data_IF_980477587838
#
_entry.id   IF_980477587838
#
_cell.length_a   1.000
_cell.length_b   1.000
_cell.length_c   1.000
_cell.angle_alpha   90.00
_cell.angle_beta   90.00
_cell.angle_gamma   90.00
#
_symmetry.space_group_name_H-M   'P 1'
#
loop_
_entity.id
_entity.type
_entity.pdbx_description
1 polymer ?
#
# COMPACT_ATOMS: atom_id res chain seq x y z
N UNK A 1 2.42 4.28 -7.18
CA UNK A 1 1.29 3.68 -6.28
C UNK A 1 0.55 4.59 -5.82
N UNK A 2 -0.64 4.77 -6.26
CA UNK A 2 -2.18 5.67 -5.52
C UNK A 2 -1.28 5.06 -3.61
N UNK A 3 -1.48 6.26 -3.17
CA UNK A 3 -1.81 5.89 -1.44
C UNK A 3 -2.91 4.98 -1.34
N UNK A 4 -3.82 5.37 -2.13
CA UNK A 4 -5.35 4.76 -1.39
C UNK A 4 -4.83 3.08 -1.75
N UNK A 5 -3.70 2.82 -2.69
CA UNK A 5 -4.12 1.26 -2.83
C UNK A 5 -3.20 0.69 -1.57
N UNK A 6 -2.17 1.18 -0.82
CA UNK A 6 -2.02 1.31 0.15
C UNK A 6 -2.81 -0.05 1.20
N UNK A 7 -4.06 1.21 1.61
CA UNK A 7 -5.30 0.87 2.33
C UNK A 7 -5.71 -0.73 2.49
N UNK A 8 -5.38 -1.18 1.09
CA UNK A 8 -5.75 -2.69 0.89
C UNK A 8 -4.66 -3.70 0.53
N UNK A 9 -3.70 -3.40 1.03
CA UNK A 9 -2.44 -4.11 0.63
C UNK A 9 -2.21 -4.91 2.18
N UNK A 10 -2.33 -6.17 1.84
CA UNK A 10 -1.92 -6.94 3.57
C UNK A 10 -0.51 -7.80 3.34
N UNK A 11 -0.12 -8.46 3.90
CA UNK A 11 1.42 -9.41 4.01
C UNK A 11 0.82 -10.61 5.11
N UNK A 12 -0.54 -10.59 5.03
CA UNK A 12 -1.18 -11.89 5.98
C UNK A 12 -0.92 -13.41 4.85
N UNK A 13 -0.63 -13.08 3.78
CA UNK A 13 -0.23 -14.19 2.79
C UNK A 13 1.08 -14.81 3.31
N UNK A 14 2.10 -14.22 4.17
CA UNK A 14 3.41 -14.69 4.38
C UNK A 14 3.17 -16.00 5.56
N UNK A 15 4.11 -16.85 5.53
CA UNK A 15 4.19 -17.47 6.69
C UNK A 15 4.49 -16.99 8.39
N UNK A 16 3.94 -17.46 9.24
CA UNK A 16 4.00 -16.94 10.41
C UNK A 16 3.15 -15.34 10.76
N UNK A 17 2.77 -14.79 10.03
CA UNK A 17 1.89 -13.89 9.79
C UNK A 17 0.67 -13.68 10.77
N UNK A 18 0.18 -12.77 11.74
CA UNK A 18 -0.81 -12.50 12.45
C UNK A 18 -1.50 -11.54 12.17
N UNK A 19 -0.74 -10.17 12.03
CA UNK A 19 -1.13 -8.95 11.82
C UNK A 19 -0.43 -8.43 10.29
N UNK A 20 -0.56 -8.89 9.37
CA UNK A 20 -0.61 -8.35 8.20
C UNK A 20 -0.99 -7.04 7.62
N UNK A 21 -1.48 -6.33 8.47
CA UNK A 21 -2.06 -5.15 7.95
C UNK A 21 -2.14 -4.11 9.12
N UNK A 22 -1.84 -2.61 8.77
CA UNK A 22 -1.50 -2.00 7.85
C UNK A 22 -0.07 -2.69 7.48
N UNK A 23 -0.04 -2.42 5.72
CA UNK A 23 1.68 -2.50 5.86
C UNK A 23 2.86 -1.20 6.49
N UNK A 24 3.72 -0.94 6.82
CA UNK A 24 4.45 -0.01 6.92
C UNK A 24 4.83 0.69 5.71
N UNK A 25 4.42 1.90 5.20
CA UNK A 25 4.84 2.54 4.12
C UNK A 25 6.04 3.02 4.47
N UNK A 26 7.20 3.43 3.61
CA UNK A 26 8.62 4.14 3.76
C UNK A 26 8.30 4.86 2.41
N UNK A 27 7.92 6.20 1.61
CA UNK A 27 8.27 6.83 0.40
C UNK A 27 9.54 7.18 0.31
N UNK A 28 10.43 6.64 -0.59
CA UNK A 28 11.37 7.77 -0.91
C UNK A 28 11.19 8.65 -1.74
N UNK A 29 10.33 8.35 -2.55
CA UNK A 29 10.25 9.76 -4.04
C UNK A 29 8.14 9.83 -3.75
N UNK A 30 7.82 11.19 -3.78
CA UNK A 30 6.71 11.40 -4.20
C UNK A 30 5.69 12.20 -5.29
N UNK A 31 4.87 11.90 -5.87
CA UNK A 31 4.86 12.92 -6.84
C UNK A 31 2.98 12.82 -6.55
N UNK A 32 2.72 14.56 -6.31
CA UNK A 32 1.48 14.86 -6.48
C UNK A 32 0.52 14.57 -8.20
N UNK A 33 -0.35 14.35 -7.87
CA UNK A 33 -1.65 13.92 -8.93
C UNK A 33 -2.78 13.89 -9.35
N UNK A 34 -2.87 15.22 -9.97
CA UNK A 34 -4.24 15.69 -10.09
C UNK A 34 -5.48 14.76 -10.51
N UNK A 35 -6.81 14.79 -10.00
CA UNK A 35 -7.16 13.72 -9.45
C UNK A 35 -8.96 14.59 -9.90
N UNK A 36 -9.53 14.27 -11.11
CA UNK A 36 -11.19 15.09 -10.84
C UNK A 36 -11.71 14.25 -9.81
N UNK A 37 -12.28 15.04 -8.91
CA UNK A 37 -13.58 14.88 -7.84
C UNK A 37 -14.58 14.54 -8.36
N UNK A 38 -14.86 13.52 -7.70
CA UNK A 38 -15.50 12.49 -7.88
C UNK A 38 -16.80 12.07 -6.53
N UNK A 39 -17.49 12.61 -6.23
CA UNK A 39 -18.18 12.26 -5.05
C UNK A 39 -18.43 10.88 -4.65
N UNK A 40 -19.27 10.47 -5.37
CA UNK A 40 -19.92 9.27 -5.54
C UNK A 40 -19.04 8.27 -4.91
N UNK A 41 -17.68 8.71 -5.96
CA UNK A 41 -16.40 7.42 -5.59
C UNK A 41 -15.89 7.77 -4.20
N UNK A 42 -15.53 8.86 -3.76
CA UNK A 42 -15.90 9.21 -2.38
C UNK A 42 -16.56 8.63 -1.10
N UNK A 43 -17.55 8.76 -1.44
CA UNK A 43 -18.78 8.59 -0.39
C UNK A 43 -18.89 6.75 -0.11
N UNK A 44 -18.86 6.52 -1.49
CA UNK A 44 -19.05 4.79 -1.43
C UNK A 44 -17.06 4.40 -0.99
N UNK A 45 -16.53 5.01 -0.76
CA UNK A 45 -14.70 4.30 -0.57
C UNK A 45 -14.92 5.19 1.21
N UNK A 46 -15.37 5.96 1.73
CA UNK A 46 -15.09 6.35 3.31
C UNK A 46 -15.65 5.16 4.38
N UNK A 47 -16.46 4.39 4.13
CA UNK A 47 -16.49 3.44 4.63
C UNK A 47 -15.52 2.49 4.78
N UNK A 48 -14.69 2.08 3.74
CA UNK A 48 -13.51 1.28 3.94
C UNK A 48 -12.05 1.68 3.97
N UNK A 49 -12.27 3.01 4.75
CA UNK A 49 -10.68 4.01 3.98
C UNK A 49 -9.93 4.63 5.69
N UNK A 50 -9.36 3.51 6.62
CA UNK A 50 -8.56 4.10 7.59
C UNK A 50 -8.03 5.22 7.77
N UNK A 51 -7.35 6.05 6.18
CA UNK A 51 -6.20 7.22 6.50
C UNK A 51 -6.14 7.27 4.55
N UNK A 52 -6.82 8.84 4.23
CA UNK A 52 -7.03 9.14 2.88
C UNK A 52 -5.84 9.83 2.25
N UNK A 53 -5.27 9.97 1.49
CA UNK A 53 -4.78 11.06 0.49
C UNK A 53 -5.14 10.18 -0.99
N UNK A 54 -6.07 10.74 -1.74
CA UNK A 54 -6.14 10.92 -2.98
C UNK A 54 -5.38 11.00 -4.20
N UNK A 55 -4.57 12.32 -3.71
CA UNK A 55 -3.69 13.02 -5.12
C UNK A 55 -2.57 12.63 -4.64
N UNK A 56 -1.41 11.58 -3.73
CA UNK A 56 -0.25 11.39 -3.51
C UNK A 56 -0.11 9.89 -3.90
N UNK A 57 0.47 9.88 -5.01
CA UNK A 57 0.95 8.65 -5.62
C UNK A 57 2.60 8.65 -5.23
N UNK A 58 3.02 7.34 -4.60
CA UNK A 58 4.77 7.07 -4.32
C UNK A 58 5.21 6.28 -5.38
N UNK A 59 6.12 6.84 -6.27
CA UNK A 59 7.12 6.67 -7.15
C UNK A 59 7.91 5.49 -6.57
N UNK A 60 8.46 5.75 -5.65
CA UNK A 60 9.46 4.87 -5.06
C UNK A 60 9.77 4.86 -3.35
N UNK A 61 10.08 3.88 -3.32
CA UNK A 61 9.48 3.55 -1.58
C UNK A 61 10.00 1.86 -1.10
N UNK A 62 9.02 1.43 0.04
CA UNK A 62 9.47 0.34 0.16
C UNK A 62 7.65 -0.10 0.90
N UNK A 63 6.97 -1.26 0.97
CA UNK A 63 6.24 -2.07 2.26
C UNK A 63 6.83 -2.79 3.30
N UNK A 64 6.80 -2.34 4.30
CA UNK A 64 7.14 -3.60 5.38
C UNK A 64 5.98 -4.13 5.86
N UNK A 65 6.30 -5.59 6.11
CA UNK A 65 5.47 -6.54 7.46
C UNK A 65 5.47 -6.00 8.47
N UNK A 66 4.76 -5.39 8.94
CA UNK A 66 4.80 -5.41 10.68
C UNK A 66 5.12 -6.68 11.17
N UNK A 67 4.87 -7.83 11.26
CA UNK A 67 5.60 -8.65 11.91
C UNK A 67 6.75 -9.32 11.74
N UNK A 68 6.79 -9.28 10.59
CA UNK A 68 8.13 -10.39 10.22
C UNK A 68 9.24 -9.36 9.36
N UNK A 69 8.94 -8.02 8.92
CA UNK A 69 10.00 -6.99 8.81
C UNK A 69 10.12 -7.32 6.77
N UNK A 70 9.36 -7.74 6.31
CA UNK A 70 9.55 -8.78 5.16
C UNK A 70 9.06 -7.11 3.97
N UNK A 71 10.14 -6.98 3.69
CA UNK A 71 10.23 -5.02 2.25
C UNK A 71 9.54 -5.97 1.17
N UNK A 72 8.89 -5.14 0.83
CA UNK A 72 7.88 -4.94 -0.71
C UNK A 72 8.64 -4.17 -1.36
N UNK A 73 9.17 -4.28 -2.13
CA UNK A 73 9.99 -2.34 -2.78
C UNK A 73 8.14 -2.26 -3.72
N UNK A 74 8.67 -0.64 -4.18
CA UNK A 74 8.09 0.08 -5.01
C UNK A 74 9.15 0.62 -5.80
N UNK A 75 8.89 0.10 -7.37
CA UNK A 75 9.08 1.08 -8.13
C UNK A 75 8.51 1.41 -9.74
N UNK A 76 8.88 2.81 -9.69
CA UNK A 76 7.96 3.18 -10.82
C UNK A 76 6.51 3.55 -10.75
N UNK A 77 6.33 3.31 -9.06
CA UNK A 77 4.71 3.56 -8.63
C UNK A 77 4.25 2.18 -8.64
N UNK A 78 4.96 1.06 -8.44
CA UNK A 78 4.40 -0.72 -9.04
C UNK A 78 5.04 -1.20 -7.52
N UNK A 79 4.39 -1.75 -7.08
CA UNK A 79 4.41 -2.49 -5.63
C UNK A 79 4.97 -3.97 -6.06
N UNK A 80 5.81 -4.18 -5.41
CA UNK A 80 6.06 -5.72 -5.96
C UNK A 80 6.27 -6.97 -5.07
N UNK A 81 4.78 -7.27 -5.05
CA UNK A 81 4.71 -8.29 -3.75
C UNK A 81 4.75 -9.93 -4.16
N UNK A 82 5.76 -10.18 -4.84
CA UNK A 82 6.27 -11.62 -5.05
C UNK A 82 6.48 -12.13 -4.17
N UNK A 83 6.49 -13.36 -4.11
CA UNK A 83 6.79 -14.05 -2.22
C UNK A 83 7.69 -15.12 -3.00
N UNK A 84 8.65 -15.79 -2.38
CA UNK A 84 9.48 -17.28 -2.60
C UNK A 84 8.49 -18.39 -1.87
N UNK A 85 8.51 -19.13 -2.58
CA UNK A 85 7.95 -20.67 -1.72
C UNK A 85 8.04 -20.95 -0.17
N UNK A 86 9.44 -21.01 0.18
CA UNK A 86 9.79 -20.66 1.63
C UNK A 86 8.85 -19.56 2.49
N UNK A 87 8.53 -18.48 2.07
CA UNK A 87 7.73 -17.49 2.49
C UNK A 87 6.51 -17.22 2.60
N UNK A 88 5.76 -17.69 1.73
CA UNK A 88 4.39 -18.61 1.99
C UNK A 88 3.98 -19.64 2.74
#
# INVERSE_FOLDING_TARGET
MKLLTHNFLSSRFLKNVTNGYPLILRANQIANKEVEFNENFVLNMMPKLHRVMLCVEIVDGELECPDTGRKFPIKDGIPNLLVNENEV
#
